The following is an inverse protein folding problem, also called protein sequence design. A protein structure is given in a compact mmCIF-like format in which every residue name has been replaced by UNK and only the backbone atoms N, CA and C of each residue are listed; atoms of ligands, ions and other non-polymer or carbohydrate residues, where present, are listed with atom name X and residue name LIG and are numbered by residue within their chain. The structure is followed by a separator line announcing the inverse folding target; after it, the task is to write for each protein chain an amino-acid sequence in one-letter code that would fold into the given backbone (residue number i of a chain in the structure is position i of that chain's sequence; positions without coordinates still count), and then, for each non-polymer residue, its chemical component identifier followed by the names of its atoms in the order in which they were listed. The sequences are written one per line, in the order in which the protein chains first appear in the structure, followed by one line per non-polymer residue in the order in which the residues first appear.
data_IF_513053296753
#
_entry.id   IF_513053296753
#
_cell.length_a   1.000
_cell.length_b   1.000
_cell.length_c   1.000
_cell.angle_alpha   90.00
_cell.angle_beta   90.00
_cell.angle_gamma   90.00
#
_symmetry.space_group_name_H-M   'P 1'
#
loop_
_entity.id
_entity.type
_entity.pdbx_description
1 polymer ?
#
# COMPACT_ATOMS: atom_id res chain seq x y z
N UNK A 1 23.94 0.73 14.62
CA UNK A 1 23.49 -0.61 13.88
C UNK A 1 21.62 0.07 13.95
N UNK A 2 21.43 0.39 12.88
CA UNK A 2 19.70 1.13 12.55
C UNK A 2 19.27 -0.21 12.48
N UNK A 3 18.34 -0.82 13.28
CA UNK A 3 17.30 -1.58 12.86
C UNK A 3 16.17 -0.55 11.83
N UNK A 4 16.23 -0.88 10.75
CA UNK A 4 15.52 -0.66 9.58
C UNK A 4 14.37 -1.72 9.68
N UNK A 5 12.83 -0.70 10.30
CA UNK A 5 11.98 -2.22 10.78
C UNK A 5 11.86 -2.41 9.64
N UNK A 6 11.50 -4.17 9.04
CA UNK A 6 10.91 -4.51 8.18
C UNK A 6 9.76 -4.03 7.64
N UNK A 7 8.52 -3.41 8.20
CA UNK A 7 7.34 -2.36 7.38
C UNK A 7 7.43 -1.66 7.04
N UNK A 8 8.77 -1.13 6.55
CA UNK A 8 9.26 -0.02 6.02
C UNK A 8 9.57 -0.35 4.99
N UNK A 9 10.39 -1.70 4.22
CA UNK A 9 10.53 -1.73 3.43
C UNK A 9 9.06 -1.98 2.12
N UNK A 10 8.58 -2.75 2.08
CA UNK A 10 6.95 -2.99 1.35
C UNK A 10 6.51 -1.59 1.60
N UNK A 11 6.54 -0.99 2.59
CA UNK A 11 5.66 0.18 2.44
C UNK A 11 6.43 1.46 1.67
N UNK A 12 7.55 1.69 1.56
CA UNK A 12 8.59 2.40 0.65
C UNK A 12 8.59 2.27 -0.67
N UNK A 13 8.62 0.89 -0.99
CA UNK A 13 8.57 0.74 -2.59
C UNK A 13 6.83 0.94 -3.25
N UNK A 14 5.63 0.57 -2.43
CA UNK A 14 4.94 0.96 -2.70
C UNK A 14 4.50 2.50 -3.05
N UNK A 15 5.39 2.89 -2.15
CA UNK A 15 5.39 5.09 -2.22
C UNK A 15 5.83 4.96 -3.17
N UNK A 16 7.19 4.48 -3.70
CA UNK A 16 7.91 4.63 -4.84
C UNK A 16 7.80 4.46 -6.61
N UNK A 17 6.48 3.33 -6.30
CA UNK A 17 5.54 2.96 -7.32
C UNK A 17 4.54 3.87 -7.41
N UNK A 18 3.80 4.49 -6.16
CA UNK A 18 2.91 5.57 -6.49
C UNK A 18 3.18 6.95 -6.75
N UNK A 19 5.00 7.04 -6.85
CA UNK A 19 5.22 8.67 -6.71
C UNK A 19 5.51 8.58 -8.49
N UNK A 20 6.16 7.67 -8.72
CA UNK A 20 7.21 6.85 -10.34
C UNK A 20 5.74 7.53 -11.18
N UNK A 21 4.60 7.79 -10.36
CA UNK A 21 3.58 7.38 -11.64
C UNK A 21 2.44 9.05 -11.69
N UNK A 22 3.02 10.18 -10.57
CA UNK A 22 2.73 11.43 -9.54
C UNK A 22 1.63 10.95 -9.21
N UNK A 23 1.33 9.74 -8.63
CA UNK A 23 0.65 9.39 -7.28
C UNK A 23 1.17 9.61 -5.87
N UNK A 24 0.16 9.63 -4.78
CA UNK A 24 0.31 10.10 -3.48
C UNK A 24 -0.21 8.70 -3.23
N UNK A 25 0.63 7.55 -1.97
CA UNK A 25 0.29 6.80 -1.56
C UNK A 25 -0.51 7.39 0.04
N UNK A 26 -1.39 6.53 0.58
CA UNK A 26 -1.92 6.51 1.89
C UNK A 26 -3.08 5.36 2.55
N UNK A 27 -2.31 4.87 3.36
CA UNK A 27 -3.15 3.74 3.69
C UNK A 27 -4.43 3.36 4.72
N UNK A 28 -5.23 4.49 4.47
CA UNK A 28 -6.36 4.27 5.46
C UNK A 28 -7.61 4.74 4.44
N UNK A 29 -7.93 3.62 3.36
CA UNK A 29 -9.48 4.15 2.28
C UNK A 29 -8.44 4.58 0.95
N UNK A 30 -7.17 5.00 1.28
CA UNK A 30 -6.93 6.05 0.26
C UNK A 30 -6.25 5.00 -1.13
N UNK A 31 -5.41 5.60 -1.77
CA UNK A 31 -5.25 5.00 -3.29
C UNK A 31 -4.30 3.06 -2.92
N UNK A 32 -3.63 3.13 -1.33
CA UNK A 32 -3.27 1.35 -1.65
C UNK A 32 -4.31 0.93 -1.60
N UNK A 33 -4.84 1.06 -0.09
CA UNK A 33 -6.50 0.36 0.35
C UNK A 33 -7.69 -0.39 -0.85
N UNK A 34 -7.36 1.16 -1.62
CA UNK A 34 -8.92 0.71 -2.31
C UNK A 34 -8.09 0.14 -3.63
N UNK A 35 -6.75 0.27 -3.88
CA UNK A 35 -6.64 -0.70 -5.19
C UNK A 35 -6.13 -1.87 -5.05
N UNK A 36 -5.53 -2.26 -3.51
CA UNK A 36 -5.34 -3.55 -3.27
C UNK A 36 -6.71 -4.49 -3.16
N UNK A 37 -7.54 -3.84 -2.34
CA UNK A 37 -8.90 -4.39 -2.07
C UNK A 37 -9.74 -4.36 -3.74
N UNK A 38 -9.46 -3.80 -4.58
CA UNK A 38 -10.19 -3.89 -5.78
C UNK A 38 -9.33 -4.71 -7.07
N UNK A 39 -8.22 -5.60 -6.34
CA UNK A 39 -7.71 -6.36 -6.75
C UNK A 39 -7.98 -7.75 -6.52
N UNK A 40 -8.80 -7.90 -5.41
CA UNK A 40 -8.91 -9.14 -4.47
C UNK A 40 -10.23 -8.98 -4.52
N UNK A 41 -11.12 -8.21 -4.70
CA UNK A 41 -12.95 -8.31 -4.20
C UNK A 41 -13.16 -7.21 -5.08
N UNK A 42 -13.44 -7.31 -6.19
CA UNK A 42 -13.61 -5.98 -7.60
C UNK A 42 -14.95 -5.47 -7.25
N UNK A 43 -15.98 -6.44 -6.37
CA UNK A 43 -17.53 -5.99 -6.31
C UNK A 43 -17.62 -5.24 -5.36
N UNK A 44 -16.24 -5.50 -3.96
CA UNK A 44 -16.57 -4.76 -2.72
C UNK A 44 -16.49 -2.87 -3.08
N UNK A 45 -15.81 -2.67 -4.23
CA UNK A 45 -15.13 -1.79 -4.74
C UNK A 45 -16.26 -0.69 -5.19
N UNK A 46 -16.42 0.40 -4.77
CA UNK A 46 -17.75 1.36 -5.73
C UNK A 46 -16.60 2.55 -6.55
N UNK A 47 -16.31 2.49 -7.79
CA UNK A 47 -15.67 3.35 -8.16
C UNK A 47 -16.50 4.59 -8.27
N UNK A 48 -17.63 4.44 -8.61
CA UNK A 48 -18.81 5.75 -8.92
C UNK A 48 -18.61 6.74 -7.96
N UNK A 49 -18.19 6.34 -6.65
CA UNK A 49 -18.60 7.04 -5.50
C UNK A 49 -16.93 7.80 -4.58
N UNK A 50 -16.27 7.57 -5.33
CA UNK A 50 -14.61 8.22 -5.51
C UNK A 50 -15.08 9.47 -5.35
N UNK A 51 -14.33 10.01 -3.78
CA UNK A 51 -14.55 11.60 -4.07
C UNK A 51 -13.38 11.89 -3.79
N UNK A 52 -12.55 13.12 -4.06
CA UNK A 52 -11.11 13.92 -3.70
C UNK A 52 -10.59 14.07 -2.56
N UNK A 53 -10.00 12.76 -2.32
CA UNK A 53 -9.64 12.87 -0.94
C UNK A 53 -8.05 14.12 -0.84
N UNK A 54 -7.30 14.50 0.41
CA UNK A 54 -6.75 14.92 0.70
C UNK A 54 -5.05 14.30 0.61
N UNK A 55 -4.70 14.73 -0.21
CA UNK A 55 -2.86 14.86 -0.79
C UNK A 55 -1.97 15.45 0.10
N UNK A 56 -2.32 16.34 0.27
CA UNK A 56 -1.23 17.54 0.93
C UNK A 56 -0.12 16.53 2.21
N UNK A 57 -1.23 16.26 3.09
CA UNK A 57 -0.12 14.72 3.95
C UNK A 57 -0.23 13.30 4.17
N UNK A 58 0.82 13.02 3.87
CA UNK A 58 0.83 11.14 4.02
C UNK A 58 0.40 11.03 5.09
N UNK A 59 -0.98 10.11 5.17
CA UNK A 59 -1.63 9.39 6.48
C UNK A 59 -2.10 10.38 7.45
N UNK A 60 -2.36 11.78 7.05
CA UNK A 60 -3.68 12.52 7.38
C UNK A 60 -5.04 12.30 7.36
N UNK A 61 -5.99 12.00 8.02
CA UNK A 61 -7.33 11.64 7.95
C UNK A 61 -8.07 12.75 7.66
N UNK A 62 -8.90 13.02 6.49
CA UNK A 62 -9.51 14.25 6.26
C UNK A 62 -11.02 14.01 6.68
N UNK A 63 -12.06 15.01 6.38
CA UNK A 63 -13.69 14.95 7.07
C UNK A 63 -14.40 13.21 6.85
N UNK A 64 -13.92 12.78 5.73
CA UNK A 64 -14.32 11.40 5.30
C UNK A 64 -14.13 9.96 6.28
N UNK A 65 -12.40 10.69 7.15
CA UNK A 65 -12.16 9.29 7.71
C UNK A 65 -11.15 8.51 6.56
N UNK A 66 -10.75 9.22 5.42
CA UNK A 66 -9.65 8.85 4.20
C UNK A 66 -8.27 9.56 4.61
N UNK A 67 -7.63 8.89 4.70
CA UNK A 67 -5.82 9.62 4.47
C UNK A 67 -5.55 9.32 2.61
N UNK A 68 -5.16 9.99 2.10
CA UNK A 68 -5.08 10.57 0.29
C UNK A 68 -6.15 10.43 -0.52
N UNK A 69 -6.14 9.85 -1.52
CA UNK A 69 -6.80 10.15 -2.91
C UNK A 69 -7.25 8.74 -3.50
N UNK A 70 -8.29 8.53 -2.96
CA UNK A 70 -8.71 6.92 -4.32
C UNK A 70 -8.52 7.06 -5.48
N UNK A 71 -9.03 8.55 -6.26
CA UNK A 71 -9.56 8.66 -7.27
C UNK A 71 -8.64 7.86 -8.29
N UNK A 72 -7.74 7.75 -8.33
CA UNK A 72 -6.62 6.87 -8.68
C UNK A 72 -6.57 5.55 -8.98
N UNK A 73 -6.80 5.30 -8.01
CA UNK A 73 -7.34 3.25 -7.57
C UNK A 73 -7.24 2.84 -8.90
N UNK A 74 -6.86 1.45 -8.87
CA UNK A 74 -7.31 0.85 -9.91
C UNK A 74 -6.72 -0.87 -9.77
N UNK A 75 -7.23 -1.94 -10.37
CA UNK A 75 -7.64 -3.25 -10.08
C UNK A 75 -5.74 -3.63 -10.53
N UNK A 76 -5.31 -2.65 -11.63
CA UNK A 76 -4.28 -2.97 -11.85
C UNK A 76 -3.15 -2.82 -10.48
N UNK A 77 -3.10 -1.38 -10.27
CA UNK A 77 -2.62 -0.82 -9.75
C UNK A 77 -2.29 -1.78 -8.33
N UNK A 78 -3.66 -2.64 -7.84
CA UNK A 78 -3.57 -2.86 -6.48
C UNK A 78 -2.97 -4.63 -6.47
N UNK A 79 -2.63 -5.00 -7.87
CA UNK A 79 -2.04 -5.96 -8.09
C UNK A 79 -0.41 -6.02 -8.05
N UNK A 80 -0.10 -4.99 -8.79
CA UNK A 80 1.23 -4.36 -8.32
C UNK A 80 1.81 -4.34 -6.72
N UNK A 81 0.95 -3.41 -6.37
CA UNK A 81 1.22 -3.04 -4.69
C UNK A 81 1.32 -4.66 -3.99
N UNK A 82 0.40 -5.35 -4.41
CA UNK A 82 0.46 -6.90 -3.52
C UNK A 82 1.12 -7.61 -4.08
N UNK A 83 1.68 -7.70 -5.07
CA UNK A 83 3.00 -8.57 -5.47
C UNK A 83 4.41 -7.82 -4.44
N UNK A 84 4.58 -6.84 -4.71
CA UNK A 84 5.65 -6.18 -3.56
C UNK A 84 5.56 -6.74 -2.24
N UNK A 85 3.88 -6.39 -2.03
CA UNK A 85 4.18 -6.49 -0.41
C UNK A 85 4.14 -8.22 -0.31
N UNK A 86 3.97 -9.20 -1.15
CA UNK A 86 4.03 -10.56 -0.84
C UNK A 86 5.42 -10.72 -1.04
N UNK A 87 5.90 -10.07 -2.00
CA UNK A 87 7.56 -10.44 -2.51
C UNK A 87 8.06 -10.08 -1.00
N UNK A 88 8.42 -8.74 -0.50
CA UNK A 88 8.68 -8.83 0.54
C UNK A 88 8.91 -9.31 1.73
N UNK A 89 7.55 -9.44 2.56
CA UNK A 89 6.93 -10.20 3.28
C UNK A 89 7.46 -11.74 3.25
N UNK A 90 7.39 -12.88 2.30
CA UNK A 90 7.82 -13.92 1.69
C UNK A 90 9.72 -13.75 1.96
N UNK A 91 10.13 -12.86 1.52
CA UNK A 91 11.51 -13.15 1.64
C UNK A 91 12.33 -12.73 3.32
N UNK A 92 10.99 -11.77 3.59
CA UNK A 92 11.60 -11.46 5.41
C UNK A 92 11.08 -12.90 6.26
N UNK A 93 10.33 -13.58 5.78
CA UNK A 93 9.61 -14.90 7.03
C UNK A 93 10.80 -15.89 6.60
N UNK A 94 11.08 -15.98 5.15
CA UNK A 94 12.50 -16.76 4.65
C UNK A 94 13.43 -16.76 5.53
N UNK A 95 14.04 -15.22 5.94
CA UNK A 95 15.33 -14.85 6.85
C UNK A 95 15.07 -15.14 7.79
N UNK A 96 13.49 -14.79 8.68
CA UNK A 96 13.64 -14.71 10.02
C UNK A 96 14.08 -16.54 10.33
N UNK A 97 13.16 -17.15 9.24
CA UNK A 97 13.06 -18.99 9.49
C UNK A 97 14.54 -19.25 9.43
N UNK A 98 15.48 -18.45 8.58
CA UNK A 98 16.77 -19.39 8.08
C UNK A 98 17.43 -18.45 9.55
N UNK A 99 17.40 -17.54 10.10
CA UNK A 99 18.16 -16.98 11.50
C UNK A 99 17.67 -18.12 12.81
N UNK A 100 16.40 -18.76 12.80
CA UNK A 100 15.87 -19.32 13.87
C UNK A 100 16.61 -20.62 13.81
N UNK A 101 17.25 -21.54 12.62
CA UNK A 101 17.80 -22.55 12.25
C UNK A 101 19.02 -22.57 12.31
N UNK A 102 19.87 -21.05 12.37
CA UNK A 102 21.48 -21.36 12.39
C UNK A 102 21.54 -21.17 14.03
N UNK A 103 22.78 -22.62 14.23
CA UNK A 103 23.44 -22.97 15.55
C UNK A 103 24.16 -22.24 16.11
#
# INVERSE_FOLDING_TARGET
MTCRSPRAAAFLLCEALAASRHLRGAGHGGLWDTAELWAVAPSAVRPALFAAGDTSASGALDARGISGDPRSATQALGREFGDIRVRDAVAQIRALLAAVRAP
#
